data_IF_842882836081
#
_entry.id   IF_842882836081
#
_cell.length_a   1.000
_cell.length_b   1.000
_cell.length_c   1.000
_cell.angle_alpha   90.00
_cell.angle_beta   90.00
_cell.angle_gamma   90.00
#
_symmetry.space_group_name_H-M   'P 1'
#
loop_
_entity.id
_entity.type
_entity.pdbx_description
1 polymer ?
#
# COMPACT_ATOMS: atom_id res chain seq x y z
N UNK A 1 6.86 -24.02 17.88
CA UNK A 1 5.42 -23.68 16.89
C UNK A 1 4.66 -22.55 17.56
N UNK A 2 4.74 -21.07 17.08
CA UNK A 2 4.48 -19.96 17.35
C UNK A 2 3.65 -18.73 16.26
N UNK A 3 3.30 -19.42 15.05
CA UNK A 3 3.49 -18.88 13.81
C UNK A 3 2.04 -18.80 13.19
N UNK A 4 1.16 -19.44 14.15
CA UNK A 4 -0.24 -19.89 13.28
C UNK A 4 -1.32 -19.03 14.08
N UNK A 5 -1.13 -18.27 15.10
CA UNK A 5 -2.63 -16.88 15.44
C UNK A 5 -2.37 -15.74 14.94
N UNK A 6 -1.26 -15.16 14.72
CA UNK A 6 -1.25 -13.67 13.55
C UNK A 6 -1.77 -14.13 12.01
N UNK A 7 -1.87 -14.51 11.41
CA UNK A 7 -2.32 -14.89 9.82
C UNK A 7 -3.38 -14.97 10.39
N UNK A 8 -4.40 -15.88 11.07
CA UNK A 8 -5.31 -15.28 11.05
C UNK A 8 -6.67 -14.55 11.48
N UNK A 9 -6.28 -14.00 12.65
CA UNK A 9 -6.72 -12.32 13.00
C UNK A 9 -6.21 -11.58 12.16
N UNK A 10 -5.05 -10.93 11.73
CA UNK A 10 -4.93 -10.09 10.54
C UNK A 10 -6.32 -10.00 9.57
N UNK A 11 -6.93 -11.62 8.93
CA UNK A 11 -7.60 -11.47 7.89
C UNK A 11 -8.42 -11.12 8.23
N UNK A 12 -9.73 -11.29 9.59
CA UNK A 12 -10.47 -10.85 10.42
C UNK A 12 -10.65 -9.08 10.31
N UNK A 13 -9.67 -8.58 10.73
CA UNK A 13 -9.61 -7.06 10.43
C UNK A 13 -9.85 -6.66 8.98
N UNK A 14 -9.30 -7.23 8.38
CA UNK A 14 -9.09 -6.75 6.98
C UNK A 14 -10.15 -7.03 6.35
N UNK A 15 -10.37 -8.27 6.32
CA UNK A 15 -11.74 -8.50 5.10
C UNK A 15 -13.14 -7.63 4.94
N UNK A 16 -13.33 -6.84 5.68
CA UNK A 16 -14.34 -6.17 5.43
C UNK A 16 -13.98 -5.28 4.29
N UNK A 17 -12.28 -4.40 4.55
CA UNK A 17 -11.82 -3.67 3.40
C UNK A 17 -11.36 -4.03 2.59
N UNK A 18 -10.82 -5.50 2.51
CA UNK A 18 -10.39 -6.30 1.10
C UNK A 18 -11.53 -6.79 0.49
N UNK A 19 -13.17 -6.75 1.35
CA UNK A 19 -14.48 -7.14 0.13
C UNK A 19 -14.60 -6.34 -0.25
N UNK A 20 -14.41 -4.74 -0.15
CA UNK A 20 -14.60 -3.41 -0.57
C UNK A 20 -13.86 -2.90 -2.08
N UNK A 21 -12.58 -3.29 -1.65
CA UNK A 21 -11.61 -3.00 -2.52
C UNK A 21 -11.24 -4.14 -3.67
N UNK A 22 -11.81 -5.37 -3.28
CA UNK A 22 -11.89 -6.62 -4.45
C UNK A 22 -13.28 -6.16 -4.91
N UNK A 23 -14.31 -5.20 -4.84
CA UNK A 23 -15.41 -4.57 -5.85
C UNK A 23 -15.04 -3.52 -5.98
N UNK A 24 -13.78 -2.62 -6.20
CA UNK A 24 -13.90 -1.39 -6.69
C UNK A 24 -14.16 -0.45 -6.04
N UNK A 25 -14.64 -0.95 -4.73
CA UNK A 25 -15.15 0.14 -3.53
C UNK A 25 -14.32 1.00 -2.98
N UNK A 26 -13.20 1.73 -3.99
CA UNK A 26 -11.83 2.26 -3.45
C UNK A 26 -12.20 3.61 -2.23
N UNK A 27 -13.33 4.15 -2.25
CA UNK A 27 -13.81 5.26 -1.04
C UNK A 27 -14.32 4.40 -0.05
N UNK A 28 -14.53 3.48 -0.12
CA UNK A 28 -15.55 2.58 1.07
C UNK A 28 -14.22 1.86 1.92
N UNK A 29 -13.68 1.13 0.83
CA UNK A 29 -11.99 0.61 1.14
C UNK A 29 -11.14 1.37 1.98
N UNK A 30 -10.82 2.47 1.55
CA UNK A 30 -10.00 3.72 2.04
C UNK A 30 -10.13 3.70 3.64
N UNK A 31 -11.76 3.89 3.67
CA UNK A 31 -12.12 4.24 5.08
C UNK A 31 -12.32 3.20 5.98
N UNK A 32 -12.36 1.67 5.52
CA UNK A 32 -12.68 0.29 6.55
C UNK A 32 -10.95 0.68 6.64
N UNK A 33 -9.86 0.29 5.71
CA UNK A 33 -8.42 0.27 6.19
C UNK A 33 -8.20 1.15 7.17
N UNK A 34 -8.62 2.37 6.93
CA UNK A 34 -7.82 3.67 7.96
C UNK A 34 -8.52 3.24 9.14
N UNK A 35 -9.91 2.62 9.60
CA UNK A 35 -10.11 1.94 11.27
C UNK A 35 -9.48 0.95 11.62
N UNK A 36 -8.56 0.04 11.05
CA UNK A 36 -8.05 -0.67 11.48
C UNK A 36 -7.07 -0.30 12.37
N UNK A 37 -7.11 -0.52 13.85
CA UNK A 37 -6.08 0.08 14.80
C UNK A 37 -4.54 0.08 14.49
N UNK A 38 -3.89 -1.39 14.06
CA UNK A 38 -3.05 -1.55 14.26
C UNK A 38 -2.47 -1.86 12.82
N UNK A 39 -2.24 -1.06 12.04
CA UNK A 39 -1.19 -1.03 10.44
C UNK A 39 -0.43 -1.50 10.43
N UNK A 40 -0.24 -2.35 9.92
CA UNK A 40 1.07 -3.51 9.37
C UNK A 40 1.39 -2.55 7.77
N UNK A 41 2.50 -3.63 7.43
CA UNK A 41 2.95 -3.46 5.98
C UNK A 41 1.88 -3.45 5.31
N UNK A 42 0.99 -4.78 5.52
CA UNK A 42 -0.02 -4.69 4.52
C UNK A 42 -1.02 -4.18 4.44
N UNK A 43 -2.04 -3.59 5.35
CA UNK A 43 -2.66 -2.66 5.46
C UNK A 43 -2.14 -1.24 4.89
N UNK A 44 -0.57 -0.63 5.17
CA UNK A 44 -0.34 0.58 4.88
C UNK A 44 -0.40 0.28 3.26
N UNK A 45 0.28 -0.76 2.46
CA UNK A 45 -0.10 -1.06 0.91
C UNK A 45 -1.24 -1.08 0.58
N UNK A 46 -2.04 -2.11 1.44
CA UNK A 46 -3.85 -1.52 0.96
C UNK A 46 -4.56 -0.38 0.44
N UNK A 47 -4.21 -0.09 1.46
CA UNK A 47 -4.27 1.80 1.81
C UNK A 47 -3.87 2.73 0.77
N UNK A 48 -2.50 2.21 0.14
CA UNK A 48 -1.49 3.15 -0.81
C UNK A 48 -2.30 2.69 -2.23
N UNK A 49 -2.42 1.43 -2.48
CA UNK A 49 -3.36 1.00 -4.17
C UNK A 49 -4.65 1.74 -3.88
N UNK A 50 -5.41 1.48 -2.63
CA UNK A 50 -6.32 2.21 -3.00
C UNK A 50 -7.20 3.67 -3.15
N UNK A 51 -5.61 4.27 -2.43
CA UNK A 51 -5.70 6.01 -3.01
C UNK A 51 -5.05 5.86 -4.75
N UNK A 52 -4.08 4.99 -4.59
CA UNK A 52 -3.31 4.70 -5.99
C UNK A 52 -4.91 4.78 -7.23
N UNK A 53 -5.74 3.16 -6.78
CA UNK A 53 -6.56 3.22 -7.51
C UNK A 53 -7.83 4.32 -7.66
N UNK A 54 -7.70 5.44 -7.30
CA UNK A 54 -8.62 6.48 -7.34
C UNK A 54 -7.94 8.15 -7.58
N UNK A 55 -6.77 7.55 -7.88
CA UNK A 55 -5.88 8.61 -8.57
C UNK A 55 -5.80 9.34 -7.49
N UNK A 56 -5.94 9.58 -6.35
CA UNK A 56 -5.42 10.54 -4.96
C UNK A 56 -3.65 10.19 -4.48
N UNK A 57 -3.01 10.79 -5.50
CA UNK A 57 -1.87 10.76 -5.49
C UNK A 57 -0.98 11.41 -4.37
N UNK A 58 -1.38 12.09 -3.47
CA UNK A 58 -1.38 13.10 -2.43
C UNK A 58 -0.99 12.05 -1.10
N UNK A 59 -2.37 11.16 -1.14
CA UNK A 59 -2.44 10.14 0.02
C UNK A 59 -1.86 8.44 -0.39
N UNK A 60 -1.73 8.36 -1.29
CA UNK A 60 -0.85 7.27 -2.12
C UNK A 60 0.68 7.20 -2.04
N UNK A 61 0.81 8.56 -1.93
CA UNK A 61 2.29 8.63 -1.45
C UNK A 61 2.55 8.47 -0.12
N UNK A 62 1.92 9.20 0.69
CA UNK A 62 1.58 8.79 2.35
C UNK A 62 2.03 7.32 2.79
N UNK A 63 0.81 7.10 2.19
CA UNK A 63 0.89 5.17 2.73
C UNK A 63 1.88 4.36 2.05
N UNK A 64 2.20 4.37 0.33
CA UNK A 64 3.10 4.11 0.24
C UNK A 64 4.79 4.18 0.43
N UNK A 65 5.29 5.17 1.51
CA UNK A 65 5.98 5.49 2.13
C UNK A 65 5.68 5.11 3.54
N UNK A 66 5.02 4.87 4.01
CA UNK A 66 4.38 3.94 5.21
C UNK A 66 4.59 2.06 4.80
N UNK A 67 4.27 1.73 3.51
CA UNK A 67 4.05 -0.02 3.03
C UNK A 67 5.41 -0.14 3.09
N UNK A 68 6.89 1.09 2.46
CA UNK A 68 7.58 0.78 2.14
C UNK A 68 8.99 0.72 3.10
N UNK A 69 8.35 1.33 4.46
CA UNK A 69 9.13 0.82 5.82
C UNK A 69 9.71 -0.60 5.63
N UNK A 70 9.14 -1.27 5.47
CA UNK A 70 9.54 -3.12 5.06
C UNK A 70 9.78 -3.17 3.37
N UNK A 71 10.63 -4.76 3.64
CA UNK A 71 10.98 -4.85 1.40
C UNK A 71 8.90 -5.09 1.13
N UNK A 72 9.00 -4.52 0.13
CA UNK A 72 7.92 -5.26 -0.29
C UNK A 72 8.41 -5.69 -1.70
N UNK A 73 7.07 -6.15 -2.90
CA UNK A 73 7.73 -6.27 -4.30
C UNK A 73 7.81 -5.27 -5.24
N UNK A 74 8.46 -5.78 -6.32
CA UNK A 74 8.69 -4.48 -7.27
C UNK A 74 7.68 -4.03 -7.53
N UNK A 75 6.44 -4.38 -8.16
CA UNK A 75 5.16 -3.67 -8.67
C UNK A 75 4.96 -2.21 -7.31
N UNK A 76 4.96 -2.33 -6.20
CA UNK A 76 4.44 -1.58 -4.96
C UNK A 76 5.53 -0.39 -5.17
N UNK A 77 6.86 -0.88 -5.64
CA UNK A 77 8.03 0.47 -5.41
C UNK A 77 7.86 1.52 -6.63
N UNK A 78 7.42 0.54 -7.70
CA UNK A 78 7.41 1.24 -9.27
C UNK A 78 5.65 2.05 -9.10
N UNK A 79 5.06 1.98 -8.27
CA UNK A 79 3.36 2.41 -8.18
C UNK A 79 4.28 3.54 -7.70
N UNK A 80 5.16 3.85 -6.35
CA UNK A 80 4.84 4.67 -5.51
C UNK A 80 5.97 5.72 -6.16
N UNK A 81 6.87 5.22 -7.37
CA UNK A 81 7.75 5.95 -7.77
C UNK A 81 6.65 6.73 -8.81
N UNK A 82 5.68 6.37 -9.57
CA UNK A 82 5.20 6.78 -10.33
C UNK A 82 3.47 8.14 -9.69
N UNK A 83 3.69 7.62 -8.54
CA UNK A 83 2.94 8.51 -7.40
C UNK A 83 3.18 9.98 -6.87
N UNK A 84 4.87 9.85 -6.60
CA UNK A 84 5.50 10.58 -6.17
C UNK A 84 6.53 11.48 -7.35
N UNK A 85 6.56 11.06 -8.75
CA UNK A 85 6.24 11.62 -9.79
C UNK A 85 5.49 12.36 -10.10
N UNK A 86 3.57 12.14 -9.97
CA UNK A 86 2.85 12.80 -9.78
C UNK A 86 2.95 14.25 -9.11
N UNK A 87 3.10 13.68 -7.85
CA UNK A 87 3.67 14.84 -7.12
C UNK A 87 4.79 15.89 -7.29
N UNK A 88 5.35 16.09 -7.83
CA UNK A 88 6.80 16.42 -8.86
C UNK A 88 7.88 16.12 -7.64
N UNK A 89 8.09 15.27 -6.78
CA UNK A 89 8.71 14.09 -6.26
C UNK A 89 9.60 13.32 -6.90
N UNK A 90 10.62 14.19 -7.82
CA UNK A 90 11.33 13.55 -8.88
C UNK A 90 12.54 12.62 -8.34
N UNK A 91 13.37 12.93 -7.02
CA UNK A 91 14.24 12.54 -6.97
C UNK A 91 14.16 11.29 -6.26
N UNK A 92 13.03 11.67 -5.27
CA UNK A 92 12.16 10.09 -4.32
C UNK A 92 11.69 8.87 -5.30
N UNK A 93 11.33 9.61 -6.07
CA UNK A 93 10.96 8.66 -7.46
C UNK A 93 11.88 8.17 -8.00
N UNK A 94 12.66 8.41 -8.39
CA UNK A 94 14.08 7.84 -9.28
C UNK A 94 14.67 7.28 -8.02
N UNK A 95 14.53 6.75 -6.69
CA UNK A 95 14.87 6.36 -5.52
C UNK A 95 14.25 5.27 -5.54
N UNK A 96 13.02 5.58 -5.69
CA UNK A 96 11.77 3.85 -5.62
C UNK A 96 12.08 3.50 -7.13
N UNK A 97 12.60 4.04 -8.24
CA UNK A 97 12.57 3.20 -9.30
C UNK A 97 13.71 2.12 -9.31
N UNK A 98 14.45 2.70 -8.62
CA UNK A 98 15.84 2.26 -8.38
C UNK A 98 15.59 0.97 -7.98
N UNK A 99 14.96 0.65 -6.66
CA UNK A 99 14.82 -0.11 -5.92
C UNK A 99 13.99 -1.16 -6.83
N UNK A 100 12.70 -0.49 -7.37
CA UNK A 100 12.13 -1.56 -8.10
C UNK A 100 12.74 -2.01 -9.32
N UNK A 101 13.62 -1.62 -9.69
CA UNK A 101 14.80 -2.37 -11.29
C UNK A 101 15.43 -3.36 -10.08
N UNK A 102 15.68 -2.99 -9.15
CA UNK A 102 17.04 -4.17 -8.70
C UNK A 102 15.77 -5.52 -7.89
N UNK A 103 14.92 -5.40 -8.05
CA UNK A 103 13.67 -6.37 -7.75
C UNK A 103 13.32 -7.17 -8.90
N UNK A 104 13.25 -6.66 -10.24
CA UNK A 104 12.46 -6.63 -11.08
C UNK A 104 13.47 -6.53 -12.39
N UNK A 105 15.10 -7.22 -12.83
CA UNK A 105 15.94 -7.00 -13.55
C UNK A 105 15.45 -7.29 -14.83
#
# INVERSE_FOLDING_TARGET
MFAATAVTAQNQDTEKADKLYARYEYVDAAKAYLDIKNKDAYVNKQLAETYYNMFNTKEAVTWFAKATETQQDAETYYKYAQMLKAEGKYEEANKQMAKFASLAP
#
